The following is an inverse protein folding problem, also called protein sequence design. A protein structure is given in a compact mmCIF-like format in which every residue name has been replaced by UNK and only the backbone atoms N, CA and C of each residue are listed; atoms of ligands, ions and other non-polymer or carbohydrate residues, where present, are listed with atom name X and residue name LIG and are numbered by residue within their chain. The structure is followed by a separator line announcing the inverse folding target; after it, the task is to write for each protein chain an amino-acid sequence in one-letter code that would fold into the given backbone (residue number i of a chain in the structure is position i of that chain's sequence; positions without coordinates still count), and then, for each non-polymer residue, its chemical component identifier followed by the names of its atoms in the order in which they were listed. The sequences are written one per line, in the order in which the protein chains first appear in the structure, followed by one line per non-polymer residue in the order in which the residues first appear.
data_IF_504549275793
#
_entry.id   IF_504549275793
#
_cell.length_a   1.000
_cell.length_b   1.000
_cell.length_c   1.000
_cell.angle_alpha   90.00
_cell.angle_beta   90.00
_cell.angle_gamma   90.00
#
_symmetry.space_group_name_H-M   'P 1'
#
loop_
_entity.id
_entity.type
_entity.pdbx_description
1 polymer ?
#
# COMPACT_ATOMS: atom_id res chain seq x y z
N UNK A 1 -3.10 64.02 57.57
CA UNK A 1 -2.96 63.48 56.12
C UNK A 1 -3.05 62.17 55.66
N UNK A 2 -3.97 61.67 55.36
CA UNK A 2 -4.49 60.06 54.74
C UNK A 2 -3.51 59.67 54.03
N UNK A 3 -2.98 58.53 53.81
CA UNK A 3 -1.84 58.27 52.89
C UNK A 3 -2.90 57.00 52.16
N UNK A 4 -3.42 57.01 50.84
CA UNK A 4 -3.87 56.45 50.33
C UNK A 4 -3.24 54.82 50.18
N UNK A 5 -3.13 53.67 50.69
CA UNK A 5 -2.94 52.41 49.90
C UNK A 5 -3.75 52.22 48.79
N UNK A 6 -2.28 52.03 47.87
CA UNK A 6 -2.96 51.63 46.52
C UNK A 6 -2.63 50.35 46.63
N UNK A 7 -3.93 49.07 46.89
CA UNK A 7 -3.54 47.67 46.40
C UNK A 7 -3.39 46.90 45.38
N UNK A 8 -2.16 46.79 45.61
CA UNK A 8 -1.05 46.36 44.49
C UNK A 8 -1.94 44.76 44.52
N UNK A 9 -2.61 44.34 43.88
CA UNK A 9 -3.56 42.81 43.73
C UNK A 9 -3.67 42.59 42.20
N UNK A 10 -3.12 42.03 41.57
CA UNK A 10 -3.65 40.97 40.91
C UNK A 10 -2.99 40.78 38.95
N UNK A 11 -1.54 41.31 39.27
CA UNK A 11 -0.61 41.04 38.25
C UNK A 11 -0.29 39.62 38.27
N UNK A 12 -0.28 38.83 39.33
CA UNK A 12 0.13 37.34 39.36
C UNK A 12 -0.40 36.00 38.43
N UNK A 13 -1.48 36.43 38.38
CA UNK A 13 -2.64 35.26 37.78
C UNK A 13 -2.30 35.43 36.18
N UNK A 14 -2.47 36.54 35.67
CA UNK A 14 -2.80 36.92 34.48
C UNK A 14 -1.14 36.38 33.93
N UNK A 15 -0.18 36.70 34.43
CA UNK A 15 1.25 36.52 34.12
C UNK A 15 1.24 35.14 33.80
N UNK A 16 0.93 34.43 34.85
CA UNK A 16 0.69 32.73 35.20
C UNK A 16 0.11 32.32 33.79
N UNK A 17 -1.00 32.78 33.44
CA UNK A 17 -1.87 31.99 32.27
C UNK A 17 -1.19 32.50 30.70
N UNK A 18 -0.33 33.49 31.03
CA UNK A 18 0.41 33.80 29.39
C UNK A 18 1.60 32.82 29.49
N UNK A 19 2.27 32.42 30.25
CA UNK A 19 3.69 31.52 30.97
C UNK A 19 3.06 30.41 30.35
N UNK A 20 1.89 29.55 30.77
CA UNK A 20 1.31 28.42 29.96
C UNK A 20 1.08 28.29 29.23
N UNK A 21 0.47 29.42 28.19
CA UNK A 21 0.17 29.45 26.66
C UNK A 21 1.28 30.05 25.77
N UNK A 22 2.79 30.36 26.74
CA UNK A 22 3.69 30.43 25.79
C UNK A 22 4.76 28.92 25.62
N UNK A 23 4.21 28.35 26.54
CA UNK A 23 4.77 26.71 26.92
C UNK A 23 3.78 25.93 25.77
N UNK A 24 2.78 26.13 25.62
CA UNK A 24 1.91 25.83 25.14
C UNK A 24 1.91 25.45 23.32
N UNK A 25 2.69 26.87 23.24
CA UNK A 25 3.39 27.56 21.70
C UNK A 25 4.91 26.57 21.49
N UNK A 26 5.59 26.48 22.29
CA UNK A 26 6.54 26.29 22.44
C UNK A 26 6.66 24.24 22.13
N UNK A 27 6.05 23.84 21.94
CA UNK A 27 6.29 22.24 21.54
C UNK A 27 6.15 21.89 20.40
N UNK A 28 7.65 21.97 19.85
CA UNK A 28 7.75 21.56 18.21
C UNK A 28 6.88 20.51 17.64
N UNK A 29 5.74 20.99 16.95
CA UNK A 29 5.12 19.79 16.40
C UNK A 29 6.43 18.70 15.72
N UNK A 30 6.75 17.62 16.27
CA UNK A 30 7.46 16.97 15.92
C UNK A 30 6.54 15.82 14.64
N UNK A 31 6.75 16.34 13.66
CA UNK A 31 5.96 15.73 12.35
C UNK A 31 6.99 14.87 11.96
N UNK A 32 6.83 13.68 13.06
CA UNK A 32 7.78 12.43 12.62
C UNK A 32 7.29 12.56 10.57
N UNK A 33 8.40 12.59 9.58
CA UNK A 33 7.49 12.34 7.83
C UNK A 33 7.55 10.91 8.20
N UNK A 34 6.41 10.55 8.19
CA UNK A 34 5.55 9.20 7.51
C UNK A 34 6.07 9.08 6.44
N UNK A 35 7.30 8.11 6.13
CA UNK A 35 7.61 7.93 4.81
C UNK A 35 6.34 7.00 4.49
N UNK A 36 5.95 7.03 4.15
CA UNK A 36 5.05 5.95 2.63
C UNK A 36 6.31 5.11 2.45
N UNK A 37 6.89 3.88 2.92
CA UNK A 37 7.38 3.49 2.15
C UNK A 37 6.62 2.17 0.90
N UNK A 38 7.07 3.28 -0.15
CA UNK A 38 6.42 2.81 -1.33
C UNK A 38 6.91 1.44 -1.62
N UNK A 39 5.61 0.02 -1.83
CA UNK A 39 5.86 -1.35 -1.82
C UNK A 39 6.84 -1.62 -3.48
N UNK A 40 7.64 -2.68 -3.45
CA UNK A 40 8.26 -3.08 -4.37
C UNK A 40 7.30 -2.94 -5.56
N UNK A 41 5.55 -3.52 -5.79
CA UNK A 41 4.91 -3.26 -6.69
C UNK A 41 4.59 -2.88 -7.60
N UNK A 42 5.06 -1.05 -6.42
CA UNK A 42 4.14 0.54 -7.21
C UNK A 42 5.21 0.91 -7.58
N UNK A 43 6.93 0.32 -7.45
CA UNK A 43 7.63 1.00 -7.89
C UNK A 43 8.61 0.77 -9.14
N UNK A 44 7.90 -0.76 -9.78
CA UNK A 44 8.25 -1.56 -10.97
C UNK A 44 7.25 -1.41 -11.75
N UNK A 45 7.18 -0.66 -12.78
CA UNK A 45 6.69 -0.41 -14.21
C UNK A 45 7.20 -1.38 -15.40
N UNK A 46 5.52 -1.40 -15.98
CA UNK A 46 5.63 -2.82 -16.88
C UNK A 46 5.39 -2.24 -18.18
N UNK A 47 5.79 -2.70 -19.47
CA UNK A 47 5.26 -1.96 -20.86
C UNK A 47 5.37 -3.32 -21.49
N UNK A 48 4.43 -3.98 -21.61
CA UNK A 48 3.49 -5.42 -22.49
C UNK A 48 2.61 -4.94 -23.29
N UNK A 49 2.79 -5.58 -24.41
CA UNK A 49 1.92 -5.85 -25.63
C UNK A 49 2.11 -7.21 -26.02
N UNK A 50 1.65 -7.74 -25.33
CA UNK A 50 1.11 -9.40 -25.52
C UNK A 50 -0.10 -9.78 -26.31
N UNK A 51 -0.30 -9.80 -27.33
CA UNK A 51 -1.51 -10.34 -28.23
C UNK A 51 -1.26 -11.85 -28.51
N UNK A 52 -2.70 -12.58 -27.71
CA UNK A 52 -2.88 -13.65 -28.05
C UNK A 52 -1.31 -15.09 -27.70
N UNK A 53 -0.97 -13.91 -26.40
CA UNK A 53 0.35 -15.00 -25.45
C UNK A 53 -0.68 -15.95 -24.41
N UNK A 54 0.27 -16.96 -23.65
CA UNK A 54 -0.46 -17.59 -23.10
C UNK A 54 -0.19 -16.94 -21.67
N UNK A 55 -1.12 -17.24 -20.90
CA UNK A 55 -1.16 -16.48 -19.41
C UNK A 55 0.44 -17.00 -18.95
N UNK A 56 0.85 -18.29 -19.18
CA UNK A 56 2.04 -18.76 -18.77
C UNK A 56 3.40 -17.90 -19.20
N UNK A 57 3.46 -17.77 -21.00
CA UNK A 57 4.20 -16.59 -21.36
C UNK A 57 4.39 -14.93 -20.37
N UNK A 58 3.14 -14.48 -20.22
CA UNK A 58 3.25 -13.26 -19.06
C UNK A 58 3.51 -13.05 -18.30
N UNK A 59 3.29 -14.42 -17.17
CA UNK A 59 3.83 -15.13 -15.99
C UNK A 59 5.73 -14.77 -16.26
N UNK A 60 6.30 -15.75 -17.24
CA UNK A 60 7.62 -15.51 -17.55
C UNK A 60 7.96 -14.13 -17.90
N UNK A 61 6.95 -13.41 -18.60
CA UNK A 61 8.00 -12.18 -19.04
C UNK A 61 7.84 -11.29 -17.45
N UNK A 62 7.10 -11.10 -16.25
CA UNK A 62 7.18 -10.72 -15.31
C UNK A 62 8.43 -11.12 -14.81
N UNK A 63 8.61 -12.01 -14.15
CA UNK A 63 9.72 -12.60 -13.71
C UNK A 63 11.11 -12.57 -14.66
N UNK A 64 11.23 -12.27 -15.91
CA UNK A 64 12.09 -12.37 -16.51
C UNK A 64 12.83 -10.61 -16.46
N UNK A 65 11.59 -9.67 -16.38
CA UNK A 65 11.79 -8.29 -16.15
C UNK A 65 11.82 -7.57 -14.67
N UNK A 66 11.78 -8.17 -13.73
CA UNK A 66 11.63 -7.78 -12.28
C UNK A 66 12.37 -8.85 -11.25
N UNK A 67 12.03 -8.86 -10.27
CA UNK A 67 12.50 -9.23 -8.94
C UNK A 67 11.08 -10.49 -8.79
N UNK A 68 9.94 -10.52 -9.07
CA UNK A 68 8.79 -11.12 -8.90
C UNK A 68 9.19 -12.09 -9.52
N UNK A 69 8.57 -13.18 -8.70
CA UNK A 69 8.36 -14.87 -8.11
C UNK A 69 7.04 -14.64 -8.46
N UNK A 70 6.43 -15.81 -9.65
CA UNK A 70 5.16 -16.04 -9.60
C UNK A 70 4.99 -17.63 -9.52
N UNK A 71 4.32 -17.94 -7.92
CA UNK A 71 3.68 -19.33 -7.56
C UNK A 71 2.31 -19.41 -8.01
N UNK A 72 2.29 -20.37 -8.56
CA UNK A 72 0.72 -21.41 -8.61
C UNK A 72 0.88 -22.98 -8.26
N UNK A 73 0.30 -23.58 -8.26
CA UNK A 73 -0.50 -24.75 -7.98
C UNK A 73 -0.80 -25.54 -9.54
N UNK A 74 -0.38 -27.14 -9.34
CA UNK A 74 -0.83 -27.63 -10.79
C UNK A 74 -1.50 -28.10 -11.38
N UNK A 75 -3.06 -27.55 -10.52
CA UNK A 75 -4.35 -27.45 -10.60
C UNK A 75 -4.36 -26.30 -11.89
N UNK A 76 -3.56 -25.11 -11.85
CA UNK A 76 -3.97 -23.93 -12.91
C UNK A 76 -3.27 -24.26 -14.57
N UNK A 77 -2.28 -25.38 -14.49
CA UNK A 77 -1.58 -25.67 -15.55
C UNK A 77 -2.73 -25.62 -17.07
N UNK A 78 -3.85 -26.27 -16.95
CA UNK A 78 -5.02 -25.86 -17.97
C UNK A 78 -5.29 -24.31 -17.98
N UNK A 79 -5.32 -23.61 -17.08
CA UNK A 79 -5.78 -22.39 -17.29
C UNK A 79 -4.32 -21.40 -17.54
N UNK A 80 -3.45 -21.76 -17.34
CA UNK A 80 -2.08 -20.87 -17.77
C UNK A 80 -1.79 -21.29 -19.48
N UNK A 81 -2.23 -22.08 -20.16
CA UNK A 81 -2.39 -22.48 -21.41
C UNK A 81 -3.65 -21.51 -21.79
N UNK A 82 -4.34 -21.08 -21.25
CA UNK A 82 -5.00 -20.19 -22.36
C UNK A 82 -4.61 -18.79 -22.53
N UNK A 83 -5.25 -18.47 -24.38
CA UNK A 83 -4.25 -17.10 -24.57
C UNK A 83 -5.24 -16.17 -23.98
N UNK A 84 -4.63 -14.88 -23.67
CA UNK A 84 -4.73 -13.99 -23.46
C UNK A 84 -4.13 -12.76 -24.42
N UNK A 85 -4.86 -11.52 -24.21
CA UNK A 85 -4.01 -9.96 -24.82
C UNK A 85 -4.45 -9.33 -24.08
N UNK A 86 -2.75 -9.03 -23.21
CA UNK A 86 -2.16 -7.92 -22.34
C UNK A 86 -1.84 -7.06 -23.26
N UNK A 87 -2.38 -5.03 -22.67
CA UNK A 87 -2.03 -3.85 -23.39
C UNK A 87 -1.60 -3.35 -22.32
N UNK A 88 -0.20 -2.83 -22.07
CA UNK A 88 -0.40 -2.14 -20.78
C UNK A 88 0.77 -0.99 -21.10
N UNK A 89 1.16 0.18 -21.26
CA UNK A 89 2.01 1.06 -20.97
C UNK A 89 2.62 2.06 -19.82
N UNK A 90 3.79 1.65 -18.93
CA UNK A 90 4.45 1.79 -17.30
C UNK A 90 3.33 1.68 -16.95
N UNK A 91 2.78 0.98 -16.53
CA UNK A 91 1.98 0.14 -15.74
C UNK A 91 2.89 -0.71 -14.44
N UNK A 92 2.31 -0.72 -12.99
CA UNK A 92 2.71 -1.54 -12.17
C UNK A 92 2.16 -3.08 -12.53
N UNK A 93 2.57 -3.95 -11.73
CA UNK A 93 2.23 -5.76 -12.32
C UNK A 93 1.06 -5.67 -11.80
N UNK A 94 0.35 -5.29 -10.74
CA UNK A 94 -1.30 -5.14 -10.47
C UNK A 94 -2.07 -5.26 -12.05
N UNK A 95 -2.15 -4.38 -12.37
CA UNK A 95 -2.75 -4.02 -13.60
C UNK A 95 -2.37 -5.04 -14.59
N UNK A 96 -1.25 -5.51 -14.82
CA UNK A 96 -1.25 -6.73 -15.31
C UNK A 96 -2.01 -7.99 -14.83
N UNK A 97 -1.84 -8.44 -13.65
CA UNK A 97 -2.71 -8.98 -13.12
C UNK A 97 -4.43 -9.46 -12.76
N UNK A 98 -4.74 -7.63 -12.91
CA UNK A 98 -6.01 -7.37 -12.71
C UNK A 98 -6.23 -8.01 -14.32
N UNK A 99 -5.87 -7.90 -15.77
CA UNK A 99 -5.97 -8.21 -16.84
C UNK A 99 -6.29 -9.78 -16.92
N UNK A 100 -5.07 -10.22 -15.99
CA UNK A 100 -5.11 -11.83 -16.14
C UNK A 100 -6.15 -12.39 -15.64
N UNK A 101 -6.67 -12.01 -14.29
CA UNK A 101 -7.98 -11.79 -13.42
C UNK A 101 -9.03 -12.02 -14.08
N UNK A 102 -9.54 -10.76 -14.67
CA UNK A 102 -10.25 -11.00 -15.56
C UNK A 102 -10.82 -12.05 -16.77
N UNK A 103 -9.41 -11.82 -17.31
CA UNK A 103 -9.82 -12.72 -19.03
C UNK A 103 -9.52 -14.54 -18.52
N UNK A 104 -8.83 -14.66 -17.49
CA UNK A 104 -8.16 -16.36 -17.44
C UNK A 104 -9.47 -16.78 -16.05
N UNK A 105 -9.78 -15.94 -15.19
CA UNK A 105 -10.18 -16.18 -14.58
C UNK A 105 -9.62 -16.52 -12.84
N UNK A 106 -8.44 -15.77 -12.88
CA UNK A 106 -7.55 -16.30 -11.86
C UNK A 106 -7.73 -15.57 -10.78
N UNK A 107 -7.26 -15.42 -9.37
CA UNK A 107 -7.18 -14.58 -8.50
C UNK A 107 -5.82 -14.31 -7.43
N UNK A 108 -5.18 -13.56 -7.89
CA UNK A 108 -4.15 -13.32 -7.31
C UNK A 108 -3.46 -12.62 -5.74
N UNK A 109 -2.07 -12.79 -5.13
CA UNK A 109 -2.25 -12.22 -3.77
C UNK A 109 -0.79 -11.92 -3.76
N UNK A 110 0.12 -10.70 -3.95
CA UNK A 110 1.21 -10.28 -4.04
C UNK A 110 1.52 -9.94 -2.40
N UNK A 111 2.79 -10.86 -1.74
CA UNK A 111 3.49 -10.29 -0.67
C UNK A 111 4.94 -9.96 -0.90
N UNK A 112 5.23 -8.50 -1.03
CA UNK A 112 6.51 -8.02 -0.96
C UNK A 112 6.74 -8.23 -2.73
N UNK A 113 7.87 -9.23 -3.08
CA UNK A 113 8.17 -10.04 -4.43
C UNK A 113 7.84 -11.16 -4.66
N UNK A 114 6.87 -11.42 -4.02
CA UNK A 114 5.93 -13.20 -4.13
C UNK A 114 4.23 -12.61 -4.33
N UNK A 115 4.49 -13.75 -5.66
CA UNK A 115 2.75 -13.64 -6.32
C UNK A 115 2.38 -14.91 -6.42
N UNK A 116 1.33 -14.80 -5.70
CA UNK A 116 0.74 -16.48 -5.84
C UNK A 116 -0.54 -16.48 -6.33
N UNK A 117 -0.76 -17.30 -7.25
CA UNK A 117 -2.11 -17.12 -8.32
C UNK A 117 -2.86 -18.11 -7.81
N UNK A 118 -3.95 -18.24 -7.94
CA UNK A 118 -4.65 -19.50 -7.83
C UNK A 118 -5.98 -19.42 -8.26
N UNK A 119 -6.95 -20.09 -8.11
CA UNK A 119 -8.35 -20.27 -9.37
C UNK A 119 -9.37 -19.36 -8.64
N UNK A 120 -9.96 -18.41 -9.63
CA UNK A 120 -10.96 -18.19 -8.92
C UNK A 120 -12.26 -18.99 -8.71
N UNK A 121 -12.16 -19.91 -8.09
CA UNK A 121 -13.31 -20.07 -7.67
C UNK A 121 -14.31 -19.53 -6.49
N UNK A 122 -15.30 -19.45 -6.96
CA UNK A 122 -16.41 -18.69 -6.40
C UNK A 122 -16.70 -18.96 -4.67
N UNK A 123 -15.99 -18.97 -3.43
CA UNK A 123 -15.88 -19.35 -2.47
C UNK A 123 -15.23 -18.06 -1.34
N UNK A 124 -16.21 -17.98 -0.38
CA UNK A 124 -15.97 -17.03 0.36
C UNK A 124 -14.59 -16.60 1.17
N UNK A 125 -14.06 -15.54 1.14
CA UNK A 125 -12.75 -15.31 1.99
C UNK A 125 -12.80 -16.22 3.43
N UNK A 126 -11.67 -16.97 3.64
CA UNK A 126 -11.15 -17.50 4.31
C UNK A 126 -10.83 -16.78 5.34
N UNK A 127 -11.15 -16.17 6.52
CA UNK A 127 -10.86 -15.37 7.59
C UNK A 127 -9.54 -16.01 8.28
N UNK A 128 -8.48 -15.15 7.69
CA UNK A 128 -7.26 -15.83 8.83
C UNK A 128 -7.77 -15.81 10.31
N UNK A 129 -7.75 -16.98 10.43
CA UNK A 129 -7.32 -17.64 11.84
C UNK A 129 -6.53 -16.95 12.75
N UNK A 130 -6.58 -15.91 13.29
CA UNK A 130 -5.42 -15.48 14.61
C UNK A 130 -5.26 -16.40 15.42
N UNK A 131 -4.15 -16.96 15.63
CA UNK A 131 -3.68 -17.57 16.57
C UNK A 131 -3.38 -16.75 17.69
N UNK A 132 -3.94 -16.45 18.93
CA UNK A 132 -3.38 -16.24 20.09
C UNK A 132 -2.46 -16.79 20.77
#
# INVERSE_FOLDING_TARGET
MKKKAIPCHKAGRITSFFLLISIFLLIPSITTPVYAVETYTQQTVFTLHATNKTVKEVFEYIEKNSEFVVLYSKDLLPVLQKKVSVSIDKQNVESILNILSKEAGLKYNINDRQITITKATAEAPQQEKKIK
#
